data_IF_781405320214
#
_entry.id   IF_781405320214
#
_cell.length_a   1.000
_cell.length_b   1.000
_cell.length_c   1.000
_cell.angle_alpha   90.00
_cell.angle_beta   90.00
_cell.angle_gamma   90.00
#
_symmetry.space_group_name_H-M   'P 1'
#
loop_
_entity.id
_entity.type
_entity.pdbx_description
1 polymer ?
#
# COMPACT_ATOMS: atom_id res chain seq x y z
N UNK A 1 11.74 -10.40 -10.21
CA UNK A 1 11.97 -9.41 -11.80
C UNK A 1 12.19 -7.54 -11.28
N UNK A 2 11.45 -6.85 -11.25
CA UNK A 2 12.16 -5.91 -10.07
C UNK A 2 13.11 -5.66 -9.79
N UNK A 3 13.49 -6.16 -9.07
CA UNK A 3 14.91 -6.56 -8.54
C UNK A 3 16.13 -7.12 -9.62
N UNK A 4 15.96 -7.74 -10.36
CA UNK A 4 16.63 -8.65 -11.44
C UNK A 4 17.20 -7.45 -11.99
N UNK A 5 15.93 -6.62 -12.96
CA UNK A 5 16.31 -5.17 -13.75
C UNK A 5 16.90 -4.20 -12.94
N UNK A 6 16.47 -4.21 -12.25
CA UNK A 6 17.86 -3.08 -11.44
C UNK A 6 19.04 -3.20 -10.70
N UNK A 7 19.45 -4.84 -10.52
CA UNK A 7 20.61 -5.72 -10.53
C UNK A 7 21.57 -4.92 -12.15
N UNK A 8 20.90 -5.56 -13.02
CA UNK A 8 21.51 -5.47 -14.18
C UNK A 8 21.85 -4.01 -14.75
N UNK A 9 20.74 -3.26 -14.39
CA UNK A 9 21.21 -1.81 -14.16
C UNK A 9 22.26 -1.06 -13.82
N UNK A 10 22.02 -1.77 -12.52
CA UNK A 10 23.11 -1.17 -11.59
C UNK A 10 24.67 -1.30 -12.04
N UNK A 11 24.96 -2.70 -12.66
CA UNK A 11 26.03 -3.17 -13.24
C UNK A 11 26.63 -2.80 -14.19
N UNK A 12 25.59 -1.88 -15.56
CA UNK A 12 25.80 -1.44 -16.33
C UNK A 12 26.48 -0.01 -16.28
N UNK A 13 27.63 0.30 -17.28
CA UNK A 13 28.37 1.52 -17.10
C UNK A 13 27.65 2.26 -18.34
N UNK A 14 26.02 2.82 -18.02
CA UNK A 14 25.54 3.56 -19.25
C UNK A 14 25.46 4.69 -17.97
N UNK A 15 25.32 5.88 -18.74
CA UNK A 15 24.80 7.30 -18.11
C UNK A 15 23.05 6.89 -17.67
N UNK A 16 23.32 8.14 -16.71
CA UNK A 16 21.88 8.11 -15.97
C UNK A 16 20.86 7.94 -16.60
N UNK A 17 20.63 8.94 -17.32
CA UNK A 17 19.72 9.34 -18.45
C UNK A 17 18.60 7.88 -18.69
N UNK A 18 19.47 7.19 -19.28
CA UNK A 18 18.90 5.86 -20.09
C UNK A 18 18.96 4.80 -18.99
N UNK A 19 19.32 4.46 -18.15
CA UNK A 19 18.72 4.11 -17.01
C UNK A 19 17.17 4.70 -16.11
N UNK A 20 17.03 5.77 -16.27
CA UNK A 20 16.34 6.15 -15.20
C UNK A 20 15.24 6.27 -17.01
N UNK A 21 15.14 6.02 -17.77
CA UNK A 21 14.18 5.76 -19.06
C UNK A 21 13.63 4.65 -19.03
N UNK A 22 14.67 3.68 -18.59
CA UNK A 22 14.27 1.75 -18.60
C UNK A 22 13.48 2.14 -17.43
N UNK A 23 13.88 2.53 -16.30
CA UNK A 23 13.27 1.90 -14.76
C UNK A 23 11.62 2.76 -15.15
N UNK A 24 11.58 3.75 -15.66
CA UNK A 24 10.59 4.25 -15.77
C UNK A 24 9.36 3.32 -16.79
N UNK A 25 10.13 2.84 -18.27
CA UNK A 25 9.50 2.09 -18.82
C UNK A 25 8.95 0.57 -18.07
N UNK A 26 9.73 -0.07 -17.53
CA UNK A 26 9.46 -1.49 -16.60
C UNK A 26 8.57 -0.64 -16.05
N UNK A 27 8.65 0.32 -14.76
CA UNK A 27 7.47 0.44 -14.03
C UNK A 27 6.14 1.15 -14.54
N UNK A 28 6.36 1.66 -15.71
CA UNK A 28 4.99 1.55 -16.39
C UNK A 28 4.21 0.23 -16.76
N UNK A 29 5.14 -0.81 -17.38
CA UNK A 29 4.73 -2.05 -18.08
C UNK A 29 4.34 -3.06 -16.45
N UNK A 30 4.68 -2.88 -15.70
CA UNK A 30 4.17 -3.00 -14.38
C UNK A 30 2.95 -2.55 -13.69
N UNK A 31 3.20 -0.93 -14.32
CA UNK A 31 1.61 -0.39 -13.62
C UNK A 31 0.22 -1.33 -14.64
N UNK A 32 0.61 -0.84 -15.79
CA UNK A 32 -0.28 -1.41 -16.79
C UNK A 32 -0.61 -3.08 -17.04
N UNK A 33 0.04 -4.02 -15.93
CA UNK A 33 0.03 -5.61 -15.08
C UNK A 33 -1.30 -5.31 -14.38
N UNK A 34 -2.44 -5.26 -15.35
CA UNK A 34 -3.57 -6.11 -14.25
C UNK A 34 -3.66 -7.20 -13.98
N UNK A 35 -3.22 -8.02 -12.75
CA UNK A 35 -3.27 -9.21 -12.14
C UNK A 35 -5.15 -9.71 -12.68
N UNK A 36 -4.53 -11.09 -13.79
CA UNK A 36 -5.49 -11.66 -14.40
C UNK A 36 -6.94 -11.59 -12.95
N UNK A 37 -8.05 -11.52 -12.64
CA UNK A 37 -8.70 -12.10 -11.52
C UNK A 37 -8.99 -13.45 -12.33
N UNK A 38 -8.51 -14.38 -11.44
CA UNK A 38 -8.93 -15.84 -11.31
C UNK A 38 -9.99 -16.45 -10.47
N UNK A 39 -10.66 -15.60 -9.65
CA UNK A 39 -11.56 -15.68 -8.85
C UNK A 39 -12.59 -16.31 -9.16
N UNK A 40 -13.21 -17.26 -9.10
CA UNK A 40 -14.52 -18.08 -9.64
C UNK A 40 -15.91 -17.08 -9.20
N UNK A 41 -17.01 -17.51 -9.66
CA UNK A 41 -18.57 -16.04 -8.90
C UNK A 41 -17.93 -16.59 -7.33
N UNK A 42 -18.46 -18.61 -6.85
CA UNK A 42 -18.21 -18.42 -5.67
C UNK A 42 -17.27 -18.21 -4.69
N UNK A 43 -16.31 -17.92 -5.47
CA UNK A 43 -15.12 -17.37 -4.20
C UNK A 43 -15.47 -15.93 -4.20
N UNK A 44 -15.47 -15.43 -5.09
CA UNK A 44 -15.76 -13.10 -5.12
C UNK A 44 -16.87 -13.68 -4.12
N UNK A 45 -17.79 -14.16 -3.96
CA UNK A 45 -19.22 -13.83 -3.30
C UNK A 45 -18.48 -14.61 -1.65
N UNK A 46 -17.96 -15.48 -1.64
CA UNK A 46 -17.53 -15.58 -0.06
C UNK A 46 -16.32 -14.71 0.40
N UNK A 47 -15.64 -13.77 -0.72
CA UNK A 47 -14.44 -13.21 0.01
C UNK A 47 -15.46 -11.76 0.59
N UNK A 48 -16.77 -11.63 -0.48
CA UNK A 48 -17.70 -10.25 -0.22
C UNK A 48 -18.50 -10.81 1.49
N UNK A 49 -18.54 -11.77 1.61
CA UNK A 49 -19.42 -12.31 3.19
C UNK A 49 -18.22 -12.01 4.13
N UNK A 50 -16.98 -12.65 3.75
CA UNK A 50 -15.93 -12.43 4.52
C UNK A 50 -15.72 -11.01 4.99
N UNK A 51 -15.87 -10.03 4.15
CA UNK A 51 -15.79 -8.79 4.40
C UNK A 51 -16.62 -8.40 5.07
N UNK A 52 -18.04 -8.65 4.72
CA UNK A 52 -18.99 -7.80 5.36
C UNK A 52 -19.07 -9.03 6.75
N UNK A 53 -18.67 -9.77 7.23
CA UNK A 53 -18.77 -10.06 8.58
C UNK A 53 -17.59 -9.02 9.74
N UNK A 54 -18.64 -8.36 10.12
CA UNK A 54 -18.63 -7.06 11.60
C UNK A 54 -18.11 -7.97 12.74
N UNK A 55 -17.65 -9.59 13.06
CA UNK A 55 -16.82 -9.88 13.95
C UNK A 55 -15.38 -10.77 13.89
N UNK A 56 -14.78 -10.51 12.73
CA UNK A 56 -13.30 -10.73 11.96
C UNK A 56 -12.60 -9.62 11.49
N UNK A 57 -11.47 -9.62 12.07
CA UNK A 57 -10.24 -8.92 11.25
C UNK A 57 -9.48 -9.56 10.28
N UNK A 58 -9.20 -9.19 9.18
CA UNK A 58 -8.57 -9.66 7.82
C UNK A 58 -7.17 -9.03 7.59
N UNK A 59 -5.99 -9.50 8.36
CA UNK A 59 -4.80 -8.22 7.83
C UNK A 59 -3.89 -9.21 7.41
N UNK A 60 -2.53 -8.13 6.67
CA UNK A 60 -1.75 -9.33 6.50
C UNK A 60 -1.25 -9.53 7.29
N UNK A 61 0.11 -10.37 7.41
CA UNK A 61 0.64 -11.52 8.43
C UNK A 61 1.95 -10.41 7.78
N UNK A 62 2.66 -10.46 9.62
CA UNK A 62 4.27 -9.89 8.79
C UNK A 62 4.98 -10.47 8.13
N UNK A 63 5.32 -11.59 8.50
CA UNK A 63 5.93 -13.02 7.32
C UNK A 63 4.58 -13.73 6.34
N UNK A 64 5.58 -13.91 5.05
CA UNK A 64 5.35 -14.86 4.40
C UNK A 64 4.14 -15.19 3.18
N UNK A 65 3.71 -13.43 3.22
CA UNK A 65 2.61 -13.05 2.22
C UNK A 65 1.26 -13.34 2.20
N UNK A 66 1.29 -13.99 3.80
CA UNK A 66 -0.15 -14.85 4.24
C UNK A 66 -1.14 -13.61 4.63
N UNK A 67 -1.96 -14.69 5.12
CA UNK A 67 -3.41 -13.68 5.82
C UNK A 67 -3.64 -14.27 7.12
N UNK A 68 -4.09 -13.25 8.26
CA UNK A 68 -4.31 -14.06 9.22
C UNK A 68 -5.88 -13.25 9.23
N UNK A 69 -6.36 -14.49 9.94
CA UNK A 69 -8.13 -13.36 10.54
C UNK A 69 -8.24 -14.00 11.65
N UNK A 70 -8.89 -12.94 12.55
CA UNK A 70 -8.75 -12.86 13.55
C UNK A 70 -10.06 -11.91 14.21
N UNK A 71 -10.54 -12.53 15.63
CA UNK A 71 -11.48 -11.82 16.69
C UNK A 71 -11.18 -10.99 16.43
N UNK A 72 -12.61 -9.69 16.28
CA UNK A 72 -12.33 -8.38 16.35
C UNK A 72 -11.85 -7.65 17.14
N UNK A 73 -13.19 -8.34 18.42
CA UNK A 73 -13.02 -7.96 19.72
C UNK A 73 -11.60 -7.82 20.52
N UNK A 74 -10.85 -9.33 20.36
CA UNK A 74 -9.69 -9.55 20.69
C UNK A 74 -8.36 -8.71 19.87
N UNK A 75 -8.65 -8.68 18.99
CA UNK A 75 -7.17 -7.56 18.29
C UNK A 75 -7.60 -6.28 18.43
N UNK A 76 -8.53 -5.71 18.72
CA UNK A 76 -8.88 -4.19 18.87
C UNK A 76 -8.26 -4.15 20.34
N UNK A 77 -8.46 -5.03 21.69
CA UNK A 77 -8.47 -4.84 22.89
C UNK A 77 -6.61 -4.88 22.85
N UNK A 78 -6.27 -6.13 22.29
CA UNK A 78 -4.55 -6.35 22.02
C UNK A 78 -4.23 -5.14 21.42
N UNK A 79 -4.73 -4.22 20.14
CA UNK A 79 -3.81 -3.30 19.79
C UNK A 79 -3.87 -2.37 21.42
N UNK A 80 -4.89 -2.34 21.93
CA UNK A 80 -4.99 -0.92 23.02
C UNK A 80 -4.19 -1.02 23.74
N UNK A 81 -4.08 -2.11 24.31
CA UNK A 81 -3.29 -2.64 24.88
C UNK A 81 -1.63 -2.45 24.61
N UNK A 82 -1.02 -2.50 23.50
CA UNK A 82 -0.09 -2.59 23.11
C UNK A 82 0.92 -0.99 23.19
N UNK A 83 -0.73 -0.29 22.37
CA UNK A 83 -0.26 1.25 22.32
C UNK A 83 -0.45 2.27 23.59
N UNK A 84 -1.41 1.96 25.04
CA UNK A 84 -1.17 1.73 26.31
C UNK A 84 0.17 2.21 26.60
N UNK A 85 1.31 1.48 26.20
CA UNK A 85 2.34 1.52 26.88
C UNK A 85 3.41 2.77 26.55
N UNK A 86 3.41 3.55 27.74
CA UNK A 86 3.45 4.84 27.91
C UNK A 86 5.40 5.15 27.20
N UNK A 87 5.96 3.74 27.68
CA UNK A 87 7.35 3.52 27.38
C UNK A 87 7.72 3.99 25.78
N UNK A 88 7.25 3.17 25.10
CA UNK A 88 6.72 3.45 23.49
C UNK A 88 6.03 4.25 23.01
N UNK A 89 4.94 4.37 23.49
CA UNK A 89 4.25 5.31 22.46
C UNK A 89 3.39 6.52 23.27
N UNK A 90 3.37 7.20 22.59
CA UNK A 90 2.66 8.44 22.89
C UNK A 90 1.47 8.92 22.16
N UNK A 91 0.61 9.61 22.47
CA UNK A 91 -0.38 10.46 22.03
C UNK A 91 -0.29 11.62 20.76
N UNK A 92 -0.79 11.28 19.35
CA UNK A 92 -0.02 12.45 18.94
C UNK A 92 -1.19 13.55 19.15
N UNK A 93 -0.96 14.56 19.72
CA UNK A 93 -1.81 15.95 19.74
C UNK A 93 -2.38 16.34 18.49
N UNK A 94 -1.97 16.16 17.36
CA UNK A 94 -2.97 16.31 16.01
C UNK A 94 -2.35 15.70 14.81
N UNK A 95 -2.93 15.22 14.05
CA UNK A 95 -2.64 14.30 12.61
C UNK A 95 -1.08 15.17 11.93
N UNK A 96 -0.19 14.12 11.86
CA UNK A 96 1.01 15.22 11.50
C UNK A 96 1.59 15.60 10.27
N UNK A 97 0.70 14.92 9.02
CA UNK A 97 0.44 14.92 8.14
C UNK A 97 -0.43 15.63 7.74
N UNK A 98 -1.75 16.23 8.56
CA UNK A 98 -2.38 16.97 8.20
C UNK A 98 -2.22 18.35 7.34
N UNK A 99 -1.33 18.88 7.44
CA UNK A 99 -1.01 20.04 6.79
C UNK A 99 -0.09 19.58 5.39
N UNK A 100 0.64 19.30 4.94
CA UNK A 100 0.99 18.25 3.90
C UNK A 100 -0.11 17.55 3.21
N UNK A 101 -1.00 17.30 3.85
CA UNK A 101 -1.92 16.12 2.71
C UNK A 101 -2.80 17.90 2.40
N UNK A 102 -3.17 18.57 2.93
CA UNK A 102 -3.73 19.95 2.54
C UNK A 102 -2.86 20.29 1.72
N UNK A 103 -2.00 20.90 1.40
CA UNK A 103 -1.19 21.51 0.51
C UNK A 103 -0.70 20.25 -1.01
N UNK A 104 -0.98 19.26 -0.70
CA UNK A 104 -0.93 18.18 -1.81
C UNK A 104 -2.11 18.59 -2.88
N UNK A 105 -2.98 18.17 -1.76
CA UNK A 105 -4.68 18.61 -2.59
C UNK A 105 -4.68 19.81 -3.18
N UNK A 106 -3.98 20.96 -2.52
CA UNK A 106 -4.29 22.29 -3.15
C UNK A 106 -3.68 22.43 -4.64
N UNK A 107 -2.35 21.96 -4.71
CA UNK A 107 -1.60 21.59 -5.61
C UNK A 107 -1.86 20.97 -6.98
N UNK A 108 -2.63 19.62 -6.30
CA UNK A 108 -3.37 18.84 -7.05
C UNK A 108 -4.41 19.75 -7.79
N UNK A 109 -5.11 20.09 -6.62
CA UNK A 109 -6.38 20.88 -7.38
C UNK A 109 -6.20 22.07 -8.60
N UNK A 110 -5.15 22.66 -8.65
CA UNK A 110 -4.14 24.07 -9.33
C UNK A 110 -3.70 23.59 -10.76
N UNK A 111 -3.51 21.75 -10.75
CA UNK A 111 -2.60 21.43 -11.67
C UNK A 111 -3.89 20.61 -12.61
N UNK A 112 -5.41 20.14 -11.76
CA UNK A 112 -6.41 20.06 -12.67
C UNK A 112 -7.03 20.80 -13.39
N UNK A 113 -7.09 22.29 -12.65
CA UNK A 113 -7.58 23.42 -13.01
C UNK A 113 -6.71 24.25 -14.28
N UNK A 114 -5.47 23.65 -14.50
CA UNK A 114 -4.34 24.31 -15.26
C UNK A 114 -4.46 22.96 -16.80
N UNK A 115 -5.17 22.13 -16.52
CA UNK A 115 -4.78 21.07 -17.59
C UNK A 115 -3.72 20.49 -17.59
N UNK A 116 -2.44 20.15 -16.30
CA UNK A 116 -1.23 19.97 -16.23
C UNK A 116 -1.80 18.38 -15.85
N UNK A 117 -3.09 17.88 -15.57
CA UNK A 117 -3.30 16.47 -15.35
C UNK A 117 -4.78 15.91 -15.88
#
# INVERSE_FOLDING_TARGET
>A
MVVAVESILSQTEATDEPKKHIRHQVSSLFMAHRPRDVLSKVERDALKELRADKYIVVVPADKGRSTVVLDRTDYIQKAKRLLEVRQFYFPCKSNPIRTLTREINVTRLAMENSGAI
#
